data_IF_817901408492
#
_entry.id   IF_817901408492
#
_cell.length_a   1.000
_cell.length_b   1.000
_cell.length_c   1.000
_cell.angle_alpha   90.00
_cell.angle_beta   90.00
_cell.angle_gamma   90.00
#
_symmetry.space_group_name_H-M   'P 1'
#
loop_
_entity.id
_entity.type
_entity.pdbx_description
1 polymer ?
#
# COMPACT_ATOMS: atom_id res chain seq x y z
N UNK A 1 -20.26 10.06 -18.68
CA UNK A 1 -19.67 10.57 -17.44
C UNK A 1 -19.59 9.26 -16.30
N UNK A 2 -18.87 9.00 -16.28
CA UNK A 2 -18.07 7.57 -15.35
C UNK A 2 -17.65 8.70 -14.00
N UNK A 3 -18.92 8.10 -12.94
CA UNK A 3 -18.20 8.90 -11.37
C UNK A 3 -16.86 8.10 -11.24
N UNK A 4 -15.98 8.43 -11.41
CA UNK A 4 -14.43 7.49 -10.98
C UNK A 4 -14.91 7.42 -9.29
N UNK A 5 -15.34 6.25 -8.88
CA UNK A 5 -15.48 6.32 -7.07
C UNK A 5 -13.94 5.95 -6.59
N UNK A 6 -13.24 6.38 -6.33
CA UNK A 6 -12.00 6.09 -5.37
C UNK A 6 -12.29 6.48 -4.32
N UNK A 7 -12.95 4.95 -3.68
CA UNK A 7 -13.00 4.12 -2.65
C UNK A 7 -12.10 3.54 -2.18
N UNK A 8 -10.87 4.71 -1.29
CA UNK A 8 -10.35 4.20 -0.34
C UNK A 8 -10.97 3.75 0.92
N UNK A 9 -11.08 2.15 0.63
CA UNK A 9 -11.84 1.56 1.46
C UNK A 9 -10.18 0.98 2.77
N UNK A 10 -10.59 2.04 4.00
CA UNK A 10 -10.15 1.91 4.61
C UNK A 10 -10.29 0.79 5.52
N UNK A 11 -9.64 -0.36 5.47
CA UNK A 11 -10.12 -1.84 5.95
C UNK A 11 -9.95 -1.92 7.49
N UNK A 12 -11.56 -2.10 7.99
CA UNK A 12 -11.72 -1.89 9.30
C UNK A 12 -11.24 -3.36 9.85
N UNK A 13 -10.42 -3.52 10.58
CA UNK A 13 -9.83 -4.95 11.46
C UNK A 13 -10.93 -5.13 12.62
N UNK A 14 -11.76 -6.12 12.18
CA UNK A 14 -12.57 -6.74 13.34
C UNK A 14 -11.54 -7.98 13.91
N UNK A 15 -10.99 -7.25 15.01
CA UNK A 15 -10.16 -7.47 16.24
C UNK A 15 -10.55 -8.68 17.24
N UNK A 16 -10.84 -10.08 16.54
CA UNK A 16 -10.95 -10.76 17.52
C UNK A 16 -10.69 -10.97 19.00
N UNK A 17 -10.91 -10.32 19.77
CA UNK A 17 -10.12 -10.39 21.55
C UNK A 17 -9.87 -11.82 21.53
N UNK A 18 -9.47 -12.67 21.93
CA UNK A 18 -9.45 -13.96 23.08
C UNK A 18 -8.76 -13.53 24.28
N UNK A 19 -9.28 -13.66 24.97
CA UNK A 19 -8.51 -13.20 26.20
C UNK A 19 -8.39 -14.54 26.79
N UNK A 20 -6.96 -14.49 27.60
CA UNK A 20 -6.57 -15.36 28.49
C UNK A 20 -6.83 -15.34 29.47
N UNK A 21 -8.11 -16.05 30.60
CA UNK A 21 -7.29 -15.89 32.08
C UNK A 21 -6.40 -15.66 32.90
N UNK A 22 -5.89 -15.34 33.99
CA UNK A 22 -5.09 -15.29 34.90
C UNK A 22 -4.96 -16.51 35.45
N UNK A 23 -3.94 -16.80 35.59
CA UNK A 23 -3.37 -17.77 36.58
C UNK A 23 -2.25 -17.11 37.28
N UNK A 24 -2.78 -16.82 39.09
CA UNK A 24 -2.07 -16.54 39.72
C UNK A 24 -1.08 -17.10 40.64
N UNK A 25 0.52 -17.16 40.64
CA UNK A 25 1.14 -17.22 41.40
C UNK A 25 1.86 -16.31 41.55
N UNK A 26 2.27 -15.42 43.46
CA UNK A 26 3.08 -15.10 43.51
C UNK A 26 4.58 -15.50 43.38
N UNK A 27 5.44 -14.40 43.17
CA UNK A 27 6.67 -14.17 44.34
C UNK A 27 8.07 -13.57 44.12
N UNK A 28 8.25 -12.33 45.05
CA UNK A 28 8.57 -11.59 45.02
C UNK A 28 10.40 -11.42 44.78
N UNK A 29 10.24 -10.76 43.63
CA UNK A 29 11.98 -9.93 43.15
C UNK A 29 11.80 -8.99 42.92
N UNK A 30 12.41 -7.67 43.73
CA UNK A 30 12.46 -6.08 43.02
C UNK A 30 13.14 -6.19 41.67
N UNK A 31 12.42 -5.84 41.08
CA UNK A 31 13.15 -5.36 39.62
C UNK A 31 12.48 -3.65 39.84
N UNK A 32 13.17 -2.93 39.78
CA UNK A 32 13.83 -1.82 39.21
C UNK A 32 13.42 -1.67 37.92
N UNK A 33 12.02 -1.48 37.62
CA UNK A 33 11.72 -0.85 36.03
C UNK A 33 12.04 -0.21 36.35
N UNK A 34 12.92 0.35 34.99
CA UNK A 34 13.64 1.36 34.58
C UNK A 34 12.75 1.73 33.46
N UNK A 35 11.82 2.24 33.75
CA UNK A 35 10.78 2.23 32.70
C UNK A 35 11.73 3.20 31.38
N UNK A 36 12.14 2.75 30.78
CA UNK A 36 12.83 3.20 29.23
C UNK A 36 11.27 4.12 28.53
N UNK A 37 12.08 5.29 28.54
CA UNK A 37 10.90 6.16 28.01
C UNK A 37 11.32 5.65 26.84
N UNK A 38 10.30 4.75 26.39
CA UNK A 38 10.05 4.39 24.72
C UNK A 38 10.24 5.69 23.48
N UNK A 39 10.96 5.16 22.48
CA UNK A 39 11.19 6.55 21.45
C UNK A 39 10.08 6.91 20.63
N UNK A 40 9.76 7.92 20.55
CA UNK A 40 8.87 8.40 19.53
C UNK A 40 9.09 8.64 18.08
N UNK A 41 7.96 8.17 16.91
CA UNK A 41 8.68 8.27 15.70
C UNK A 41 7.38 9.41 15.28
N UNK A 42 7.66 10.12 14.23
CA UNK A 42 7.39 11.11 13.26
C UNK A 42 6.55 10.64 12.54
N UNK A 43 5.79 10.71 11.57
CA UNK A 43 5.85 10.40 10.30
C UNK A 43 4.55 11.83 10.02
N UNK A 44 4.88 11.93 8.84
CA UNK A 44 4.95 13.15 8.05
C UNK A 44 4.14 12.69 6.70
N UNK A 45 2.91 13.00 6.46
CA UNK A 45 1.82 12.53 4.82
C UNK A 45 1.54 13.13 4.38
N UNK A 46 1.98 13.72 3.23
CA UNK A 46 1.01 14.41 2.15
C UNK A 46 -0.56 14.53 2.06
N UNK A 47 -1.53 15.26 2.82
CA UNK A 47 -2.81 15.58 2.47
C UNK A 47 -3.54 14.86 1.59
N UNK A 48 -3.01 14.91 0.27
CA UNK A 48 -3.82 13.63 -0.53
C UNK A 48 -4.50 12.77 -0.77
N UNK A 49 -3.58 12.14 0.43
CA UNK A 49 -3.93 10.97 1.02
C UNK A 49 -5.03 10.57 1.85
N UNK A 50 -5.56 11.87 2.36
CA UNK A 50 -6.60 11.61 3.17
C UNK A 50 -8.10 12.81 2.45
N UNK A 51 -7.79 12.63 0.89
CA UNK A 51 -8.81 13.25 0.75
C UNK A 51 -10.27 13.25 0.52
N UNK A 52 -10.97 14.14 1.47
CA UNK A 52 -12.47 13.83 1.55
C UNK A 52 -12.42 13.27 3.38
N UNK A 53 -11.34 13.10 3.80
CA UNK A 53 -11.63 12.99 5.06
C UNK A 53 -11.50 14.52 5.73
N UNK A 54 -12.30 14.06 7.21
CA UNK A 54 -12.39 15.34 8.16
C UNK A 54 -10.89 15.03 9.12
N UNK A 55 -10.41 15.86 9.68
CA UNK A 55 -9.24 15.54 11.12
C UNK A 55 -9.74 14.43 12.09
N UNK A 56 -10.87 14.93 12.18
CA UNK A 56 -11.67 13.62 13.18
C UNK A 56 -11.51 12.41 12.69
N UNK A 57 -12.39 12.05 11.90
CA UNK A 57 -11.78 10.60 10.90
C UNK A 57 -10.63 10.29 10.86
N UNK A 58 -9.71 11.10 10.55
CA UNK A 58 -8.37 10.65 10.19
C UNK A 58 -7.77 10.30 11.73
N UNK A 59 -7.91 11.22 12.67
CA UNK A 59 -7.36 11.17 14.53
C UNK A 59 -8.30 9.52 14.76
N UNK A 60 -9.72 9.59 14.29
CA UNK A 60 -9.94 8.43 15.18
C UNK A 60 -9.80 6.74 14.20
N UNK A 61 -9.32 6.92 12.86
CA UNK A 61 -8.15 6.30 12.12
C UNK A 61 -7.03 5.65 13.14
N UNK A 62 -6.46 6.68 13.27
CA UNK A 62 -5.62 6.52 13.32
C UNK A 62 -4.90 5.90 14.70
N UNK A 63 -6.05 6.17 15.94
CA UNK A 63 -6.10 5.50 17.20
C UNK A 63 -6.47 4.38 17.47
N UNK A 64 -7.45 3.74 16.47
CA UNK A 64 -7.48 2.09 16.32
C UNK A 64 -6.23 1.52 15.65
N UNK A 65 -5.36 2.20 15.19
CA UNK A 65 -3.82 1.99 15.25
C UNK A 65 -2.70 1.96 15.25
N UNK A 66 -3.36 2.52 16.98
CA UNK A 66 -2.60 2.75 17.98
C UNK A 66 -1.39 3.81 18.20
N UNK A 67 -1.69 4.75 16.88
CA UNK A 67 -1.31 6.11 16.76
C UNK A 67 -1.82 7.09 17.45
N UNK A 68 -0.84 7.60 18.78
CA UNK A 68 -1.18 8.62 20.29
C UNK A 68 -1.78 9.87 19.40
N UNK A 69 -0.75 10.30 18.38
CA UNK A 69 -1.20 11.80 18.26
C UNK A 69 -1.31 12.04 16.22
N UNK A 70 -2.23 12.92 16.25
CA UNK A 70 -2.22 13.39 14.25
C UNK A 70 -2.42 14.54 14.13
N UNK A 71 -1.62 15.50 13.96
CA UNK A 71 -1.46 17.00 14.04
C UNK A 71 -1.70 17.65 12.07
N UNK A 72 -2.75 18.40 11.72
CA UNK A 72 -2.66 18.54 10.59
C UNK A 72 -2.17 19.85 10.26
N UNK A 73 -0.46 19.85 9.26
CA UNK A 73 -0.53 21.13 9.80
C UNK A 73 -0.56 22.08 8.31
N UNK A 74 -0.05 23.33 8.29
CA UNK A 74 -0.46 24.48 7.57
C UNK A 74 -0.47 24.03 6.16
N UNK A 75 0.03 23.05 5.61
CA UNK A 75 -0.19 22.94 4.42
C UNK A 75 -0.70 22.04 3.62
N UNK A 76 -1.77 21.63 5.22
CA UNK A 76 -2.44 19.92 4.98
C UNK A 76 -1.89 18.46 5.09
N UNK A 77 -0.57 18.41 5.24
CA UNK A 77 -0.20 17.50 5.38
C UNK A 77 -0.63 16.87 6.83
N UNK A 78 -0.39 15.75 6.96
CA UNK A 78 -0.75 15.18 8.65
C UNK A 78 0.47 14.83 9.03
N UNK A 79 1.05 15.06 10.15
CA UNK A 79 1.81 14.21 11.40
C UNK A 79 1.48 13.77 12.33
N UNK A 80 2.15 12.27 12.15
CA UNK A 80 1.54 11.23 13.21
C UNK A 80 2.78 10.98 14.14
N UNK A 81 2.19 10.86 15.18
CA UNK A 81 3.26 10.65 16.37
C UNK A 81 2.72 9.47 17.24
N UNK A 82 3.85 8.30 17.32
CA UNK A 82 3.41 7.18 17.96
C UNK A 82 5.06 6.63 18.54
N UNK A 83 4.90 5.54 19.35
CA UNK A 83 5.79 5.10 19.86
C UNK A 83 6.47 3.94 18.88
N UNK A 84 7.96 4.26 18.98
CA UNK A 84 9.07 2.96 18.44
C UNK A 84 8.19 1.40 17.89
N UNK A 85 7.79 0.83 19.55
CA UNK A 85 7.13 -0.01 18.93
C UNK A 85 5.77 -0.36 18.27
N UNK A 86 5.03 0.57 18.31
CA UNK A 86 3.61 0.79 17.64
C UNK A 86 4.32 1.06 16.23
N UNK A 87 4.74 1.82 15.94
CA UNK A 87 5.32 1.93 14.36
C UNK A 87 6.11 0.63 13.74
N UNK A 88 6.71 -0.23 14.60
CA UNK A 88 7.39 -1.58 13.95
C UNK A 88 6.05 -2.43 13.85
N UNK A 89 5.08 -2.61 14.92
CA UNK A 89 3.72 -3.44 14.51
C UNK A 89 2.94 -2.99 13.42
N UNK A 90 2.62 -1.15 13.19
CA UNK A 90 1.76 -0.91 12.29
C UNK A 90 2.39 -1.35 10.64
N UNK A 91 3.87 -1.08 10.44
CA UNK A 91 4.49 -0.94 9.24
C UNK A 91 4.30 -2.77 9.05
N UNK A 92 4.91 -3.36 9.82
CA UNK A 92 4.11 -4.90 9.84
C UNK A 92 3.04 -5.76 9.34
N UNK A 93 1.98 -4.91 10.10
CA UNK A 93 0.48 -5.07 9.79
C UNK A 93 0.15 -4.46 8.21
N UNK A 94 0.56 -3.20 7.66
CA UNK A 94 0.40 -2.66 6.66
C UNK A 94 0.75 -3.35 5.59
N UNK A 95 2.13 -3.87 5.75
CA UNK A 95 2.84 -4.94 5.17
C UNK A 95 2.04 -6.29 4.05
N UNK A 96 1.61 -7.25 5.71
CA UNK A 96 0.74 -8.39 5.62
C UNK A 96 -0.16 -7.98 4.88
N UNK A 97 -1.52 -6.75 5.05
CA UNK A 97 -2.62 -6.45 4.98
C UNK A 97 -2.54 -6.18 3.24
N UNK A 98 -1.34 -5.68 2.69
CA UNK A 98 -1.11 -4.70 1.37
C UNK A 98 -1.23 -6.12 0.43
N UNK A 99 -0.44 -7.16 0.67
CA UNK A 99 0.38 -9.03 0.32
C UNK A 99 -0.69 -9.50 0.37
N UNK A 100 -1.74 -9.55 1.30
CA UNK A 100 -3.31 -10.07 1.66
C UNK A 100 -4.15 -9.91 0.37
N UNK A 101 -4.21 -8.22 0.41
CA UNK A 101 -5.19 -7.94 -0.64
C UNK A 101 -5.11 -7.63 -1.90
N UNK A 102 -3.35 -7.78 -2.26
CA UNK A 102 -3.18 -7.97 -3.77
C UNK A 102 -3.62 -9.48 -4.08
N UNK A 103 -3.61 -10.46 -3.07
CA UNK A 103 -3.50 -11.70 -3.03
C UNK A 103 -5.21 -12.41 -3.71
N UNK A 104 -5.86 -11.31 -2.79
CA UNK A 104 -7.18 -11.20 -3.07
C UNK A 104 -7.96 -10.92 -4.36
N UNK A 105 -7.10 -10.00 -5.51
CA UNK A 105 -7.53 -10.06 -6.33
C UNK A 105 -7.33 -11.00 -7.38
N UNK A 106 -7.27 -12.40 -7.29
CA UNK A 106 -7.10 -13.17 -7.63
C UNK A 106 -8.79 -13.98 -7.74
N UNK A 107 -8.90 -14.49 -9.34
CA UNK A 107 -10.48 -14.97 -9.47
C UNK A 107 -11.47 -14.11 -9.22
N UNK A 108 -11.30 -12.75 -8.75
CA UNK A 108 -12.43 -11.92 -8.75
C UNK A 108 -13.48 -11.66 -10.06
N UNK A 109 -14.27 -11.47 -10.20
CA UNK A 109 -15.35 -10.95 -11.25
C UNK A 109 -14.65 -9.36 -12.12
N UNK A 110 -13.58 -8.90 -11.08
CA UNK A 110 -12.96 -7.55 -11.68
C UNK A 110 -11.94 -8.10 -12.37
N UNK A 111 -11.21 -9.30 -12.74
CA UNK A 111 -10.35 -9.40 -12.73
C UNK A 111 -9.95 -11.24 -13.05
N UNK A 112 -10.99 -12.19 -14.12
CA UNK A 112 -11.18 -13.13 -13.79
C UNK A 112 -10.38 -13.88 -14.78
N UNK A 113 -9.45 -13.39 -15.26
CA UNK A 113 -7.94 -13.59 -16.21
C UNK A 113 -6.76 -13.86 -15.39
N UNK A 114 -6.84 -13.01 -13.87
CA UNK A 114 -5.83 -13.30 -12.70
C UNK A 114 -6.08 -14.23 -11.93
N UNK A 115 -5.35 -15.66 -12.39
CA UNK A 115 -5.34 -16.61 -11.16
C UNK A 115 -4.44 -16.38 -9.92
N UNK A 116 -3.21 -16.00 -9.67
CA UNK A 116 -2.33 -15.46 -8.73
C UNK A 116 -2.16 -13.72 -8.51
N UNK A 117 -1.89 -13.25 -7.73
CA UNK A 117 -1.35 -11.80 -7.62
C UNK A 117 -0.60 -12.04 -6.18
N UNK A 118 0.40 -11.46 -6.40
CA UNK A 118 1.45 -11.34 -5.32
C UNK A 118 2.51 -10.00 -5.27
N UNK A 119 2.56 -9.53 -4.03
CA UNK A 119 3.59 -8.51 -3.94
C UNK A 119 5.09 -9.08 -3.26
N UNK A 120 5.96 -8.41 -3.78
CA UNK A 120 7.75 -8.76 -3.12
C UNK A 120 7.28 -8.27 -1.64
N UNK A 121 8.23 -8.85 -0.39
CA UNK A 121 8.59 -8.61 0.77
C UNK A 121 8.78 -6.70 0.71
N UNK A 122 9.00 -6.65 -0.34
CA UNK A 122 9.98 -5.02 0.14
C UNK A 122 9.04 -3.75 -0.86
N UNK A 123 7.48 -4.76 -1.55
CA UNK A 123 6.52 -3.98 -2.19
C UNK A 123 6.97 -3.60 -3.29
N UNK A 124 8.31 -3.70 -4.07
CA UNK A 124 8.97 -3.22 -5.25
C UNK A 124 8.31 -3.50 -6.55
N UNK A 125 7.83 -5.33 -6.20
CA UNK A 125 7.20 -5.66 -7.50
C UNK A 125 5.85 -6.61 -7.15
N UNK A 126 5.22 -5.87 -8.26
CA UNK A 126 3.81 -7.03 -8.34
C UNK A 126 3.40 -8.11 -9.32
N UNK A 127 4.10 -9.19 -9.27
CA UNK A 127 3.65 -10.93 -9.85
C UNK A 127 2.28 -10.84 -10.16
N UNK A 128 1.37 -10.82 -11.43
CA UNK A 128 0.58 -11.55 -11.97
C UNK A 128 0.67 -13.06 -12.53
N UNK A 129 0.19 -13.67 -12.24
CA UNK A 129 -0.16 -15.27 -13.15
C UNK A 129 -1.30 -14.99 -13.67
N UNK A 130 -1.71 -15.29 -15.21
CA UNK A 130 -2.89 -14.85 -15.85
C UNK A 130 -3.44 -16.23 -17.01
N UNK A 131 -4.22 -16.43 -16.89
CA UNK A 131 -4.91 -17.32 -18.31
C UNK A 131 -4.70 -16.79 -19.16
N UNK A 132 -3.78 -16.58 -20.04
CA UNK A 132 -3.23 -15.54 -21.13
C UNK A 132 -4.28 -16.08 -22.20
N UNK A 133 -5.30 -17.02 -22.53
CA UNK A 133 -6.26 -17.31 -23.58
C UNK A 133 -7.62 -15.96 -23.27
N UNK A 134 -7.48 -15.84 -22.01
CA UNK A 134 -8.77 -14.87 -21.35
C UNK A 134 -8.17 -13.46 -21.14
N UNK A 135 -6.56 -13.71 -20.70
CA UNK A 135 -6.04 -12.01 -20.40
C UNK A 135 -6.27 -10.78 -21.14
N UNK A 136 -6.57 -10.15 -21.03
CA UNK A 136 -6.43 -8.98 -21.88
C UNK A 136 -5.79 -7.70 -21.85
N UNK A 137 -4.68 -7.15 -22.02
CA UNK A 137 -3.74 -6.20 -21.58
C UNK A 137 -4.56 -4.77 -21.38
N UNK A 138 -4.23 -4.18 -20.17
CA UNK A 138 -4.27 -3.11 -19.54
C UNK A 138 -5.22 -3.59 -18.38
N UNK A 139 -5.42 -4.67 -17.66
CA UNK A 139 -5.77 -5.03 -16.57
C UNK A 139 -5.02 -5.06 -15.60
N UNK A 140 -3.58 -5.47 -15.92
CA UNK A 140 -2.64 -5.20 -15.21
C UNK A 140 -1.90 -4.21 -14.69
N UNK A 141 -2.45 -2.90 -15.59
CA UNK A 141 -1.63 -1.42 -15.68
C UNK A 141 -3.49 -0.86 -14.79
N UNK A 142 -4.52 -1.28 -14.67
CA UNK A 142 -5.43 -1.01 -13.50
C UNK A 142 -5.19 -1.27 -12.32
N UNK A 143 -4.89 -2.90 -11.88
CA UNK A 143 -4.39 -3.70 -11.13
C UNK A 143 -3.35 -2.62 -10.32
N UNK A 144 -2.35 -2.31 -11.25
CA UNK A 144 -0.86 -1.34 -10.94
C UNK A 144 -1.67 0.00 -10.02
N UNK A 145 -2.40 0.68 -10.74
CA UNK A 145 -2.34 1.66 -10.57
C UNK A 145 -3.58 1.86 -9.15
N UNK A 146 -4.69 0.75 -9.15
CA UNK A 146 -4.80 0.62 -7.82
C UNK A 146 -4.38 0.40 -6.70
N UNK A 147 -3.25 -0.68 -6.64
CA UNK A 147 -2.34 -0.85 -5.54
C UNK A 147 -1.50 -0.21 -5.36
N UNK A 148 -0.89 0.89 -6.16
CA UNK A 148 0.18 1.98 -6.08
C UNK A 148 0.24 3.01 -5.05
N UNK A 149 -0.88 3.55 -4.59
CA UNK A 149 -1.31 4.58 -3.46
C UNK A 149 -1.13 4.02 -2.37
N UNK A 150 -1.25 2.84 -1.96
CA UNK A 150 -1.53 1.83 -0.52
C UNK A 150 0.42 1.45 -0.29
N UNK A 151 1.17 1.47 -1.58
CA UNK A 151 2.45 1.20 -1.85
C UNK A 151 3.05 2.17 -1.13
N UNK A 152 2.71 4.03 -1.78
CA UNK A 152 2.92 4.94 -1.63
C UNK A 152 2.91 5.24 -0.37
N UNK A 153 1.52 4.83 0.38
CA UNK A 153 1.35 4.97 1.99
C UNK A 153 2.23 4.59 2.99
N UNK A 154 2.79 3.22 2.69
CA UNK A 154 3.69 1.97 3.42
C UNK A 154 4.72 2.61 2.92
N UNK A 155 5.27 2.89 2.25
CA UNK A 155 6.60 3.70 1.83
C UNK A 155 6.68 5.04 2.93
N UNK A 156 6.04 6.01 2.89
CA UNK A 156 6.16 6.78 4.14
C UNK A 156 6.00 6.51 5.82
N UNK A 157 5.09 5.64 5.97
CA UNK A 157 4.97 4.88 7.31
C UNK A 157 6.27 4.00 7.48
N UNK A 158 6.90 3.62 6.49
CA UNK A 158 8.52 3.07 6.50
C UNK A 158 9.48 3.51 6.72
N UNK A 159 8.83 5.69 6.70
CA UNK A 159 10.38 6.54 6.63
C UNK A 159 10.72 6.21 5.31
N UNK A 160 10.48 6.34 4.40
CA UNK A 160 11.32 6.16 3.06
C UNK A 160 10.11 7.27 2.36
N UNK A 161 10.58 7.66 1.20
CA UNK A 161 10.35 8.54 0.24
C UNK A 161 10.00 7.77 -0.59
N UNK A 162 8.18 8.00 -1.23
CA UNK A 162 7.83 7.01 -2.39
C UNK A 162 8.05 8.24 -3.79
N UNK A 163 8.95 9.10 -3.50
CA UNK A 163 9.37 9.96 -4.97
C UNK A 163 10.57 9.25 -5.77
N UNK A 164 9.92 9.50 -7.12
CA UNK A 164 11.41 8.43 -7.90
C UNK A 164 11.27 7.07 -7.91
N UNK A 165 10.12 6.54 -6.73
CA UNK A 165 10.00 4.91 -6.95
C UNK A 165 8.64 4.59 -7.52
N UNK A 166 9.06 3.39 -8.16
CA UNK A 166 8.20 2.36 -9.32
C UNK A 166 7.80 1.61 -8.71
N UNK A 167 6.83 0.53 -8.85
CA UNK A 167 6.07 -0.80 -8.53
C UNK A 167 6.76 -1.62 -10.71
N UNK A 168 7.96 -2.43 -9.91
CA UNK A 168 7.55 -3.59 -11.56
C UNK A 168 6.55 -4.27 -11.19
N UNK A 169 6.15 -4.64 -12.56
CA UNK A 169 4.83 -5.04 -13.01
C UNK A 169 5.07 -6.55 -13.62
N UNK A 170 5.21 -7.67 -13.44
CA UNK A 170 5.17 -8.71 -14.22
C UNK A 170 4.25 -9.63 -14.31
N UNK A 171 4.02 -9.90 -15.64
CA UNK A 171 2.61 -10.41 -16.10
C UNK A 171 3.23 -12.01 -16.90
N UNK A 172 3.13 -12.84 -15.67
CA UNK A 172 3.49 -14.92 -16.04
C UNK A 172 1.90 -15.04 -16.76
N UNK A 173 2.59 -16.29 -17.44
CA UNK A 173 1.41 -17.29 -17.95
C UNK A 173 1.12 -18.48 -17.10
N UNK A 174 -0.16 -18.75 -16.37
CA UNK A 174 -0.34 -19.77 -15.74
C UNK A 174 0.23 -21.11 -16.23
N UNK A 175 0.27 -21.31 -17.57
CA UNK A 175 0.76 -22.46 -17.94
C UNK A 175 2.15 -22.80 -18.01
N UNK A 176 2.56 -22.00 -18.16
CA UNK A 176 4.30 -22.05 -18.52
C UNK A 176 5.14 -21.47 -17.76
N UNK A 177 4.43 -20.10 -16.88
CA UNK A 177 5.37 -19.43 -15.97
C UNK A 177 6.27 -18.34 -17.12
N UNK A 178 5.96 -18.35 -18.41
CA UNK A 178 6.75 -17.49 -19.53
C UNK A 178 6.05 -15.94 -19.03
N UNK A 179 7.04 -15.17 -19.66
CA UNK A 179 6.78 -13.58 -19.16
C UNK A 179 5.75 -13.16 -20.64
N UNK A 180 4.37 -12.72 -20.23
CA UNK A 180 3.43 -12.20 -21.24
C UNK A 180 4.10 -10.45 -21.43
N UNK A 181 4.04 -10.02 -20.67
CA UNK A 181 4.59 -8.33 -20.04
C UNK A 181 5.07 -7.86 -18.92
N UNK A 182 5.98 -6.89 -18.78
CA UNK A 182 7.05 -7.02 -17.96
C UNK A 182 6.68 -4.75 -17.88
N UNK A 183 6.48 -4.55 -17.20
CA UNK A 183 6.78 -2.80 -17.14
C UNK A 183 6.83 -2.72 -15.90
N UNK A 184 7.16 -0.51 -15.41
CA UNK A 184 6.94 0.27 -14.46
C UNK A 184 5.65 0.71 -13.94
N UNK A 185 5.46 0.94 -12.94
CA UNK A 185 3.97 1.66 -12.47
C UNK A 185 4.50 2.65 -11.24
N UNK A 186 4.35 4.10 -11.47
CA UNK A 186 3.99 4.75 -12.53
C UNK A 186 5.17 4.35 -13.71
N UNK A 187 4.93 4.94 -14.83
CA UNK A 187 5.58 5.06 -15.93
C UNK A 187 6.64 6.11 -15.80
N UNK A 188 8.21 5.55 -15.62
CA UNK A 188 9.23 6.72 -15.77
C UNK A 188 9.08 8.13 -16.41
N UNK A 189 9.29 8.74 -15.75
CA UNK A 189 9.31 10.15 -16.89
C UNK A 189 10.31 9.89 -18.07
N UNK A 190 11.06 9.33 -18.35
CA UNK A 190 11.83 9.48 -19.39
C UNK A 190 11.06 8.08 -20.65
N UNK A 191 10.33 7.44 -20.32
CA UNK A 191 9.70 6.68 -21.59
C UNK A 191 8.76 7.40 -21.99
N UNK A 192 8.24 8.53 -21.73
CA UNK A 192 6.94 9.70 -22.24
C UNK A 192 8.13 10.48 -23.38
N UNK A 193 9.28 10.70 -23.38
CA UNK A 193 9.65 11.36 -24.44
C UNK A 193 10.32 10.70 -25.89
N UNK A 194 9.92 9.66 -25.74
CA UNK A 194 10.42 8.33 -27.43
C UNK A 194 9.20 8.26 -27.65
N UNK A 195 7.74 8.51 -27.65
CA UNK A 195 6.46 8.04 -28.27
C UNK A 195 5.87 9.09 -28.74
N UNK A 196 6.05 10.56 -28.66
CA UNK A 196 5.96 11.96 -29.06
C UNK A 196 6.39 11.71 -30.42
N UNK A 197 7.09 11.80 -31.42
CA UNK A 197 8.04 12.48 -32.61
C UNK A 197 7.83 11.51 -33.84
N UNK A 198 6.59 10.67 -33.94
CA UNK A 198 6.67 9.84 -35.15
C UNK A 198 5.11 9.99 -36.35
N UNK A 199 4.64 11.42 -35.81
CA UNK A 199 3.44 11.59 -37.16
C UNK A 199 3.58 13.18 -37.52
N UNK A 200 4.76 14.09 -37.85
CA UNK A 200 4.98 14.86 -38.41
C UNK A 200 5.85 15.52 -39.51
N UNK A 201 5.73 13.86 -40.69
CA UNK A 201 6.08 14.84 -41.85
C UNK A 201 5.38 13.44 -43.26
N UNK A 202 4.00 14.01 -43.72
CA UNK A 202 3.27 13.52 -44.59
C UNK A 202 1.80 14.97 -45.65
N UNK A 203 2.45 16.00 -45.83
CA UNK A 203 1.72 16.60 -46.28
C UNK A 203 2.05 17.68 -47.17
N UNK A 204 3.00 17.22 -48.06
CA UNK A 204 3.31 18.21 -49.47
C UNK A 204 3.63 17.56 -50.56
N UNK A 205 2.95 17.11 -51.55
CA UNK A 205 3.13 17.32 -52.84
C UNK A 205 1.80 17.04 -53.49
#
# INVERSE_FOLDING_TARGET
MLAALAACSMLLFASCSTQPEPVSSADSAGSTVSSEVESTVEITIPGDYYNGMTLEEVKDSAKKQGIDKVTQEKDGSYTFEMTASAHRRLVSEMRFTLKDNVSALAGTEEYPSVKSASLSDDLSELTLMVDQKTYSSGNDQTIARAVWPSVCAFYYFNLEDPAGKTLSVLVLSEEDSSVIEEFQWPEPAESKAESGDANADSEKK
#
